data_IF_010125094396
#
_entry.id   IF_010125094396
#
_cell.length_a   1.000
_cell.length_b   1.000
_cell.length_c   1.000
_cell.angle_alpha   90.00
_cell.angle_beta   90.00
_cell.angle_gamma   90.00
#
_symmetry.space_group_name_H-M   'P 1'
#
loop_
_entity.id
_entity.type
_entity.pdbx_description
1 polymer ?
#
# COMPACT_ATOMS: atom_id res chain seq x y z
N UNK A 1 -0.78 -11.14 28.14
CA UNK A 1 -1.02 -9.70 27.28
C UNK A 1 -1.19 -10.14 25.83
N UNK A 2 -2.24 -10.27 26.20
CA UNK A 2 -2.63 -10.86 24.21
C UNK A 2 -2.26 -9.36 23.90
N UNK A 3 -1.36 -10.04 23.02
CA UNK A 3 -0.97 -8.57 21.48
C UNK A 3 -1.96 -8.95 20.54
N UNK A 4 -3.35 -8.16 20.61
CA UNK A 4 -4.17 -7.68 19.85
C UNK A 4 -3.28 -8.04 18.71
N UNK A 5 -3.44 -8.84 17.63
CA UNK A 5 -2.98 -9.22 16.47
C UNK A 5 -3.32 -7.69 15.10
N UNK A 6 -2.19 -6.82 15.36
CA UNK A 6 -2.58 -5.73 13.85
C UNK A 6 -2.69 -6.29 13.45
N UNK A 7 -3.88 -6.02 12.70
CA UNK A 7 -4.59 -6.54 11.38
C UNK A 7 -3.57 -5.89 10.32
N UNK A 8 -2.74 -6.53 9.55
CA UNK A 8 -1.81 -5.91 8.16
C UNK A 8 -3.01 -5.35 7.60
N UNK A 9 -2.73 -4.69 6.60
CA UNK A 9 -3.52 -3.84 6.00
C UNK A 9 -2.84 -3.77 4.79
N UNK A 10 -4.01 -3.84 3.74
CA UNK A 10 -3.81 -4.02 2.58
C UNK A 10 -4.10 -2.41 1.44
N UNK A 11 -2.90 -1.99 0.84
CA UNK A 11 -2.72 -1.41 -0.10
C UNK A 11 -2.34 -1.55 -1.97
N UNK A 12 -2.83 -0.43 -2.26
CA UNK A 12 -2.63 -0.66 -3.69
C UNK A 12 -1.74 0.46 -4.06
N UNK A 13 -0.55 0.57 -4.93
CA UNK A 13 0.03 1.29 -5.47
C UNK A 13 -0.17 1.37 -7.09
N UNK A 14 -0.87 2.67 -7.27
CA UNK A 14 -0.78 2.24 -9.14
C UNK A 14 0.85 2.91 -9.74
N UNK A 15 1.23 1.78 -10.51
CA UNK A 15 2.34 2.39 -11.22
C UNK A 15 2.31 2.60 -12.74
N UNK A 16 3.31 2.88 -13.18
CA UNK A 16 3.05 2.63 -15.18
C UNK A 16 2.35 1.79 -15.76
N UNK A 17 1.50 2.37 -17.36
CA UNK A 17 0.48 0.96 -18.19
C UNK A 17 -0.46 0.81 -17.29
N UNK A 18 -1.02 1.62 -16.90
CA UNK A 18 -2.81 1.32 -16.24
C UNK A 18 -2.17 0.17 -14.86
N UNK A 19 -1.13 -0.37 -14.52
CA UNK A 19 -0.26 -1.17 -13.48
C UNK A 19 -0.97 -0.58 -12.23
N UNK A 20 -0.83 -2.01 -11.04
CA UNK A 20 -0.80 -1.65 -9.56
C UNK A 20 -0.05 -2.43 -8.94
N UNK A 21 0.36 -2.39 -7.91
CA UNK A 21 0.89 -3.67 -7.08
C UNK A 21 0.45 -3.32 -5.30
N UNK A 22 -0.16 -4.85 -4.92
CA UNK A 22 -0.58 -4.93 -3.72
C UNK A 22 0.72 -4.68 -2.54
N UNK A 23 0.36 -3.88 -1.87
CA UNK A 23 1.66 -3.74 -0.73
C UNK A 23 0.95 -4.06 0.70
N UNK A 24 1.18 -4.90 1.38
CA UNK A 24 0.61 -5.79 2.78
C UNK A 24 1.85 -4.70 4.07
N UNK A 25 0.66 -4.33 4.62
CA UNK A 25 1.69 -3.52 6.08
C UNK A 25 1.19 -2.85 6.75
N UNK A 26 1.73 -3.25 8.44
CA UNK A 26 1.05 -3.09 9.57
C UNK A 26 0.46 -1.65 9.50
N UNK A 27 1.24 -0.47 8.94
CA UNK A 27 0.63 1.21 9.28
C UNK A 27 1.14 1.39 7.59
N UNK A 28 0.82 2.86 7.41
CA UNK A 28 0.81 3.45 6.34
C UNK A 28 2.14 4.20 6.41
N UNK A 29 3.35 4.06 7.10
CA UNK A 29 4.60 4.08 7.05
C UNK A 29 5.09 3.63 6.62
N UNK A 30 4.87 2.18 7.23
CA UNK A 30 5.53 0.82 5.82
C UNK A 30 5.16 0.65 4.68
N UNK A 31 3.63 1.22 4.98
CA UNK A 31 3.38 1.50 3.31
C UNK A 31 3.97 2.04 2.62
N UNK A 32 4.19 3.57 2.99
CA UNK A 32 5.00 4.63 1.91
C UNK A 32 6.19 3.98 2.12
N UNK A 33 7.03 3.49 2.48
CA UNK A 33 8.54 2.51 2.39
C UNK A 33 8.69 2.10 1.69
N UNK A 34 7.26 0.77 1.31
CA UNK A 34 7.64 -0.16 0.00
C UNK A 34 6.88 0.43 -1.01
N UNK A 35 6.08 1.78 -1.07
CA UNK A 35 5.58 2.23 -2.17
C UNK A 35 6.68 2.73 -3.12
N UNK A 36 7.65 3.56 -1.91
CA UNK A 36 8.77 4.16 -2.20
C UNK A 36 9.83 3.70 -2.99
N UNK A 37 9.82 2.31 -2.70
CA UNK A 37 10.89 1.13 -2.98
C UNK A 37 10.55 0.69 -4.51
N UNK A 38 9.51 0.74 -4.58
CA UNK A 38 8.43 0.54 -6.20
C UNK A 38 9.83 1.66 -6.89
N UNK A 39 9.74 2.95 -6.87
CA UNK A 39 10.22 3.77 -7.63
C UNK A 39 11.78 3.37 -7.54
N UNK A 40 12.09 2.91 -6.45
CA UNK A 40 14.03 2.40 -6.62
C UNK A 40 14.23 1.33 -7.34
N UNK A 41 12.93 0.40 -7.48
CA UNK A 41 13.08 -0.34 -8.45
C UNK A 41 13.15 -0.31 -9.75
N UNK A 42 12.61 0.96 -10.02
CA UNK A 42 12.44 1.52 -11.81
C UNK A 42 10.93 1.95 -12.14
N UNK A 43 10.15 1.50 -11.28
CA UNK A 43 8.55 1.92 -11.84
C UNK A 43 8.02 3.58 -11.14
N UNK A 44 7.77 4.27 -12.15
CA UNK A 44 7.25 5.41 -12.10
C UNK A 44 5.80 5.19 -11.02
N UNK A 45 5.52 5.71 -9.47
CA UNK A 45 4.50 5.52 -9.02
C UNK A 45 3.47 7.09 -8.98
N UNK A 46 2.53 6.86 -8.84
CA UNK A 46 1.28 8.05 -8.97
C UNK A 46 0.62 7.82 -7.69
N UNK A 47 -0.59 6.91 -7.10
CA UNK A 47 -1.04 7.27 -5.69
C UNK A 47 -0.45 5.54 -4.96
N UNK A 48 -1.06 6.23 -3.80
CA UNK A 48 -0.89 4.96 -2.75
C UNK A 48 -2.37 5.20 -2.17
N UNK A 49 -3.60 4.02 -1.99
CA UNK A 49 -4.39 4.05 -1.98
C UNK A 49 -4.74 2.92 -0.62
N UNK A 50 -5.54 3.64 0.63
CA UNK A 50 -5.53 1.74 1.67
C UNK A 50 -6.85 1.25 1.00
N UNK A 51 -7.14 -0.07 0.93
CA UNK A 51 -8.08 -0.79 0.75
C UNK A 51 -8.94 -1.26 1.71
N UNK A 52 -10.21 -2.14 2.12
CA UNK A 52 -10.68 -2.73 2.52
C UNK A 52 -10.82 -4.32 2.30
N UNK A 53 -11.63 -4.72 2.85
CA UNK A 53 -11.39 -6.33 2.75
C UNK A 53 -12.08 -6.70 1.56
N UNK A 54 -12.95 -6.04 0.62
CA UNK A 54 -13.41 -5.95 -0.42
C UNK A 54 -12.35 -5.64 -1.50
N UNK A 55 -11.32 -4.57 -1.26
CA UNK A 55 -10.52 -4.67 -2.12
C UNK A 55 -11.33 -2.81 -2.69
N UNK A 56 -12.08 -2.61 -1.65
CA UNK A 56 -12.37 -1.17 -2.25
C UNK A 56 -11.40 0.09 -1.67
N UNK A 57 -11.33 1.17 -2.50
CA UNK A 57 -10.26 2.26 -1.39
C UNK A 57 -10.99 2.88 -0.66
N UNK A 58 -10.53 2.72 0.35
CA UNK A 58 -11.25 3.44 1.68
C UNK A 58 -10.42 5.07 1.78
N UNK A 59 -8.95 5.13 1.32
CA UNK A 59 -8.29 6.52 1.83
C UNK A 59 -6.97 6.80 0.61
N UNK A 60 -6.99 7.62 -0.04
CA UNK A 60 -5.36 8.23 -0.77
C UNK A 60 -4.53 8.13 0.96
N UNK A 61 -3.58 7.81 0.70
CA UNK A 61 -2.40 7.89 1.80
C UNK A 61 -1.10 8.65 0.85
N UNK A 62 -0.83 8.70 -0.34
CA UNK A 62 -0.01 9.72 -0.94
C UNK A 62 0.00 10.29 -2.31
#
# INVERSE_FOLDING_TARGET
>A
MGKEDEKVKTYRAEIEDDNFEIIFADNDYDAMEEYLNLSKEGHDIFNLFELNEDNDVIRTIA
#
